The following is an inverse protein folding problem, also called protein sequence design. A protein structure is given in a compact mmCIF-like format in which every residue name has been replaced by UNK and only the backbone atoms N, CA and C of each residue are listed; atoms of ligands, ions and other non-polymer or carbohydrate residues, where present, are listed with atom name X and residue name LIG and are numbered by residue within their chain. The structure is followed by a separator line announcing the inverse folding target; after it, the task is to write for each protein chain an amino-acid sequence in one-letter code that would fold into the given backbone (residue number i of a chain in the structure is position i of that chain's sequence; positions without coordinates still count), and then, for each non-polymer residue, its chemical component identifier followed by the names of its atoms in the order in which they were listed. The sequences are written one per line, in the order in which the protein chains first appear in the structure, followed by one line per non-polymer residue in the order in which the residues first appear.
data_IF_294890676053
#
_entry.id   IF_294890676053
#
_cell.length_a   1.000
_cell.length_b   1.000
_cell.length_c   1.000
_cell.angle_alpha   90.00
_cell.angle_beta   90.00
_cell.angle_gamma   90.00
#
_symmetry.space_group_name_H-M   'P 1'
#
loop_
_entity.id
_entity.type
_entity.pdbx_description
1 polymer ?
#
# COMPACT_ATOMS: atom_id res chain seq x y z
N UNK A 1 42.50 15.50 -1.07
CA UNK A 1 40.97 15.65 -1.16
C UNK A 1 41.11 14.15 -2.90
N UNK A 2 40.18 13.21 -2.68
CA UNK A 2 40.50 12.09 -3.76
C UNK A 2 39.11 12.80 -5.18
N UNK A 3 40.31 13.33 -6.10
CA UNK A 3 39.81 13.56 -7.20
C UNK A 3 39.28 12.75 -8.13
N UNK A 4 38.54 13.00 -9.59
CA UNK A 4 38.48 11.72 -10.49
C UNK A 4 39.55 11.21 -11.28
N UNK A 5 40.65 12.55 -11.68
CA UNK A 5 41.74 12.24 -12.22
C UNK A 5 42.89 11.50 -10.68
N UNK A 6 42.78 11.75 -10.05
CA UNK A 6 43.34 10.81 -8.87
C UNK A 6 43.22 9.40 -8.55
N UNK A 7 41.62 8.90 -8.92
CA UNK A 7 40.60 7.67 -8.87
C UNK A 7 41.36 6.76 -10.08
N UNK A 8 41.07 7.79 -11.14
CA UNK A 8 41.66 7.19 -12.81
C UNK A 8 43.11 6.76 -13.04
N UNK A 9 43.93 7.77 -11.93
CA UNK A 9 45.65 7.27 -12.18
C UNK A 9 45.42 6.03 -11.27
N UNK A 10 45.25 5.71 -9.94
CA UNK A 10 45.06 4.64 -9.47
C UNK A 10 44.72 3.49 -9.95
N UNK A 11 43.74 3.33 -10.75
CA UNK A 11 43.16 2.38 -11.84
C UNK A 11 43.93 1.84 -12.41
N UNK A 12 44.50 3.38 -13.52
CA UNK A 12 45.55 2.32 -14.08
C UNK A 12 46.86 1.70 -13.57
N UNK A 13 47.41 2.71 -12.52
CA UNK A 13 48.57 1.74 -11.96
C UNK A 13 48.04 0.15 -11.46
N UNK A 14 46.80 -0.19 -11.02
CA UNK A 14 46.29 -1.25 -10.34
C UNK A 14 46.35 -1.86 -11.70
N UNK A 15 45.92 -1.99 -13.02
CA UNK A 15 45.83 -2.11 -14.07
C UNK A 15 46.76 -2.68 -14.37
N UNK A 16 48.14 -1.61 -14.68
CA UNK A 16 49.16 -2.03 -14.93
C UNK A 16 50.26 -2.69 -14.31
N UNK A 17 49.69 -2.99 -12.88
CA UNK A 17 50.39 -3.92 -11.79
C UNK A 17 49.98 -5.43 -12.44
N UNK A 18 51.25 -5.88 -12.48
CA UNK A 18 51.08 -7.76 -12.45
C UNK A 18 51.28 -8.13 -10.96
N UNK A 19 51.96 -7.80 -10.14
CA UNK A 19 52.90 -7.95 -9.34
C UNK A 19 51.73 -7.85 -7.90
N UNK A 20 51.50 -8.71 -7.13
CA UNK A 20 50.72 -9.13 -6.02
C UNK A 20 51.24 -7.87 -4.88
N UNK A 21 51.98 -7.79 -4.51
CA UNK A 21 52.39 -7.11 -3.70
C UNK A 21 52.52 -5.48 -3.62
N UNK A 22 52.66 -5.13 -4.63
CA UNK A 22 52.44 -3.84 -5.60
C UNK A 22 51.51 -3.25 -5.47
N UNK A 23 50.26 -4.21 -5.94
CA UNK A 23 48.61 -4.06 -5.68
C UNK A 23 48.82 -3.95 -4.23
N UNK A 24 48.52 -5.07 -3.58
CA UNK A 24 48.53 -5.01 -2.19
C UNK A 24 48.85 -3.21 -1.39
N UNK A 25 50.17 -3.04 -1.98
CA UNK A 25 50.58 -1.70 -1.28
C UNK A 25 49.96 -0.65 -1.77
N UNK A 26 49.41 -0.61 -3.19
CA UNK A 26 48.79 0.66 -3.37
C UNK A 26 47.37 0.65 -2.93
N UNK A 27 46.78 -0.59 -3.07
CA UNK A 27 45.34 -0.58 -2.36
C UNK A 27 44.96 0.11 -0.82
N UNK A 28 45.98 -0.32 -0.51
CA UNK A 28 46.69 -0.20 1.44
C UNK A 28 46.59 1.90 1.20
N UNK A 29 47.18 2.12 0.45
CA UNK A 29 47.80 3.79 0.37
C UNK A 29 46.25 4.67 -0.30
N UNK A 30 45.66 4.18 -0.76
CA UNK A 30 44.62 4.71 -2.20
C UNK A 30 43.25 4.07 -1.29
N UNK A 31 43.13 2.92 -0.83
CA UNK A 31 41.62 3.07 -1.09
C UNK A 31 40.98 2.17 -1.64
N UNK A 32 41.57 2.09 -2.77
CA UNK A 32 41.04 1.64 -4.24
C UNK A 32 41.54 0.23 -4.03
N UNK A 33 40.84 -0.91 -4.54
CA UNK A 33 40.94 -2.14 -5.15
C UNK A 33 41.17 -2.43 -6.25
N UNK A 34 40.32 -1.67 -6.91
CA UNK A 34 39.81 -2.01 -8.97
C UNK A 34 38.27 -1.19 -9.29
N UNK A 35 38.59 -1.52 -10.03
CA UNK A 35 37.53 -0.70 -11.05
C UNK A 35 35.92 -1.74 -10.47
N UNK A 36 34.65 -0.72 -9.95
CA UNK A 36 33.88 -1.87 -9.94
C UNK A 36 33.19 -2.19 -11.23
N UNK A 37 32.52 -3.06 -11.35
CA UNK A 37 32.28 -3.93 -12.24
C UNK A 37 30.55 -2.80 -13.32
N UNK A 38 30.07 -2.47 -12.20
CA UNK A 38 29.29 -1.39 -12.85
C UNK A 38 29.99 0.18 -13.34
N UNK A 39 31.05 0.28 -13.49
CA UNK A 39 31.79 1.27 -13.99
C UNK A 39 32.16 0.85 -14.59
N UNK A 40 33.28 -0.44 -14.95
CA UNK A 40 33.90 -0.97 -16.11
C UNK A 40 33.00 -1.20 -17.29
N UNK A 41 31.56 -1.70 -17.16
CA UNK A 41 30.84 -2.56 -17.42
C UNK A 41 30.09 -1.27 -19.28
N UNK A 42 30.23 -1.64 -19.90
CA UNK A 42 29.63 -0.92 -21.19
C UNK A 42 27.97 -1.41 -20.96
N UNK A 43 27.63 -2.16 -20.72
CA UNK A 43 25.90 -2.36 -19.78
C UNK A 43 25.81 -1.83 -18.99
N UNK A 44 26.33 -0.96 -18.17
CA UNK A 44 25.92 0.29 -17.57
C UNK A 44 25.96 1.52 -18.00
N UNK A 45 25.17 1.95 -18.73
CA UNK A 45 25.15 3.72 -19.45
C UNK A 45 24.10 4.29 -18.40
N UNK A 46 25.34 5.29 -17.53
CA UNK A 46 24.65 5.77 -16.99
C UNK A 46 24.17 6.83 -17.19
N UNK A 47 22.66 7.47 -17.14
CA UNK A 47 21.94 7.38 -16.40
C UNK A 47 21.12 5.86 -16.79
N UNK A 48 20.89 5.51 -18.31
CA UNK A 48 19.90 4.84 -18.26
C UNK A 48 19.70 3.50 -18.07
N UNK A 49 21.29 3.02 -17.36
CA UNK A 49 21.37 1.61 -17.15
C UNK A 49 21.03 1.32 -15.16
N UNK A 50 20.53 2.12 -14.99
CA UNK A 50 19.83 2.33 -13.31
C UNK A 50 18.62 2.11 -13.44
N UNK A 51 17.79 1.21 -13.41
CA UNK A 51 15.56 2.07 -13.29
C UNK A 51 15.52 3.09 -12.19
N UNK A 52 14.86 3.63 -12.82
CA UNK A 52 14.66 4.74 -11.68
C UNK A 52 13.62 4.19 -10.71
N UNK A 53 13.90 4.34 -9.36
CA UNK A 53 13.36 3.30 -8.12
C UNK A 53 12.19 4.39 -7.77
N UNK A 54 11.02 4.03 -8.56
CA UNK A 54 10.01 4.69 -8.28
C UNK A 54 9.68 4.61 -6.85
N UNK A 55 10.00 3.54 -5.79
CA UNK A 55 9.22 3.59 -4.32
C UNK A 55 10.35 4.61 -3.68
N UNK A 56 11.86 4.74 -3.98
CA UNK A 56 12.93 5.50 -3.31
C UNK A 56 12.44 7.19 -3.51
N UNK A 57 12.21 7.45 -4.89
CA UNK A 57 11.56 8.74 -4.55
C UNK A 57 10.33 9.53 -4.73
N UNK A 58 9.38 8.22 -5.03
CA UNK A 58 7.82 8.70 -4.61
C UNK A 58 7.92 9.05 -2.88
N UNK A 59 8.11 7.63 -2.51
CA UNK A 59 8.08 7.48 -0.73
C UNK A 59 8.86 7.95 -0.05
N UNK A 60 10.00 7.71 -0.04
CA UNK A 60 10.92 8.20 1.24
C UNK A 60 11.69 9.81 0.70
N UNK A 61 11.71 9.79 -0.56
CA UNK A 61 12.60 11.27 -0.78
C UNK A 61 10.84 12.46 -0.84
N UNK A 62 9.66 12.18 -0.99
CA UNK A 62 8.64 12.83 -1.32
C UNK A 62 8.08 13.17 -0.17
N UNK A 63 7.20 12.29 0.06
CA UNK A 63 6.54 11.96 1.24
C UNK A 63 6.98 12.45 2.39
N UNK A 64 8.43 11.92 2.59
CA UNK A 64 8.83 12.37 4.01
C UNK A 64 9.60 13.95 3.96
N UNK A 65 9.49 14.26 2.71
CA UNK A 65 9.55 15.45 2.60
C UNK A 65 8.32 16.54 2.50
N UNK A 66 7.44 16.30 2.54
CA UNK A 66 6.16 16.50 3.05
C UNK A 66 6.01 16.78 4.40
N UNK A 67 6.06 15.61 4.99
CA UNK A 67 5.86 15.61 6.20
C UNK A 67 7.10 16.76 7.33
N UNK A 68 8.18 16.67 6.93
CA UNK A 68 9.18 17.39 7.10
C UNK A 68 8.43 19.09 7.36
N UNK A 69 8.02 19.35 5.98
CA UNK A 69 7.55 20.92 5.56
C UNK A 69 6.35 20.94 6.70
N UNK A 70 5.46 20.01 7.15
CA UNK A 70 4.80 20.21 7.85
C UNK A 70 4.94 20.65 9.31
N UNK A 71 5.63 19.71 9.94
CA UNK A 71 6.41 19.34 11.32
C UNK A 71 7.45 20.34 11.26
N UNK A 72 8.68 20.38 10.40
CA UNK A 72 9.76 21.20 10.84
C UNK A 72 10.10 22.47 9.70
N UNK A 73 9.62 22.61 8.56
CA UNK A 73 10.07 23.80 8.11
C UNK A 73 8.92 25.14 7.65
N UNK A 74 7.88 24.86 8.47
CA UNK A 74 6.36 25.44 8.10
C UNK A 74 6.34 25.88 10.01
N UNK A 75 5.76 27.00 9.83
CA UNK A 75 5.55 28.32 11.00
C UNK A 75 4.43 28.31 11.48
N UNK A 76 3.79 28.33 12.83
CA UNK A 76 2.48 28.30 13.05
C UNK A 76 1.58 28.94 12.66
N UNK A 77 1.68 30.23 11.70
CA UNK A 77 1.02 30.97 10.61
C UNK A 77 0.71 30.28 9.47
N UNK A 78 1.10 29.59 9.28
CA UNK A 78 1.29 28.59 8.32
C UNK A 78 -0.05 27.60 7.76
N UNK A 79 -1.03 27.37 6.73
CA UNK A 79 -2.08 26.33 6.89
C UNK A 79 -1.27 25.14 6.97
N UNK A 80 -0.01 24.80 6.01
CA UNK A 80 0.23 23.67 6.64
C UNK A 80 1.12 23.05 7.60
N UNK A 81 0.82 24.17 8.47
CA UNK A 81 1.50 23.57 9.84
C UNK A 81 1.14 22.40 10.56
N UNK A 82 1.86 21.48 11.06
CA UNK A 82 1.43 20.65 12.16
C UNK A 82 2.04 20.77 13.17
N UNK A 83 1.00 21.59 14.32
CA UNK A 83 1.35 21.20 15.63
C UNK A 83 1.96 20.35 16.20
N UNK A 84 3.26 20.35 17.02
CA UNK A 84 3.49 19.33 17.96
C UNK A 84 2.67 18.18 18.29
N UNK A 85 1.47 19.08 19.49
CA UNK A 85 0.45 18.54 19.55
C UNK A 85 -0.35 17.49 18.76
N UNK A 86 -0.35 18.19 17.59
CA UNK A 86 -0.86 17.03 16.37
C UNK A 86 -0.06 16.14 15.77
N UNK A 87 0.99 16.31 15.81
CA UNK A 87 2.07 15.16 15.09
C UNK A 87 2.39 13.95 16.11
N UNK A 88 2.37 14.76 17.65
CA UNK A 88 2.39 13.32 18.44
C UNK A 88 1.05 12.83 18.44
N UNK A 89 0.21 13.49 18.59
CA UNK A 89 -1.41 12.51 17.90
C UNK A 89 -1.67 11.64 16.71
N UNK A 90 -0.99 12.11 16.48
CA UNK A 90 -0.62 11.36 14.32
C UNK A 90 0.12 10.36 14.61
N UNK A 91 0.97 10.81 15.28
CA UNK A 91 2.24 9.11 15.54
C UNK A 91 1.51 8.20 16.57
N UNK A 92 0.89 8.62 17.46
CA UNK A 92 0.13 7.54 18.47
C UNK A 92 -1.12 6.75 17.58
N UNK A 93 -1.36 7.66 16.44
CA UNK A 93 -2.93 7.15 15.84
C UNK A 93 -2.31 5.84 14.81
N UNK A 94 -1.26 6.40 14.02
CA UNK A 94 -0.60 5.40 13.29
C UNK A 94 -0.25 4.33 13.87
N UNK A 95 0.82 3.92 15.05
CA UNK A 95 0.86 2.93 15.79
C UNK A 95 -0.11 2.40 16.34
N UNK A 96 -1.35 2.67 16.32
CA UNK A 96 -2.31 2.21 16.55
C UNK A 96 -3.67 1.42 15.93
N UNK A 97 -2.87 1.82 14.68
CA UNK A 97 -3.70 1.19 13.58
C UNK A 97 -3.45 -0.11 13.03
N UNK A 98 -2.13 -1.06 13.39
CA UNK A 98 -1.70 -2.21 12.90
C UNK A 98 -2.20 -3.09 13.18
N UNK A 99 -3.45 -3.11 14.69
CA UNK A 99 -3.76 -4.41 14.77
C UNK A 99 -5.04 -4.77 13.93
N UNK A 100 -5.77 -3.86 12.60
CA UNK A 100 -6.28 -3.77 12.05
C UNK A 100 -6.01 -3.86 10.52
N UNK A 101 -4.73 -3.60 10.49
CA UNK A 101 -4.17 -3.55 9.04
C UNK A 101 -3.99 -4.87 8.56
N UNK A 102 -4.17 -5.83 7.19
CA UNK A 102 -3.87 -7.35 6.89
C UNK A 102 -2.15 -7.50 6.97
N UNK A 103 -1.32 -8.45 7.71
CA UNK A 103 -0.61 -8.56 7.26
C UNK A 103 0.30 -9.16 6.19
N UNK A 104 -0.29 -9.33 4.77
CA UNK A 104 -0.05 -9.23 3.42
C UNK A 104 -0.17 -8.20 2.92
N UNK A 105 -0.40 -6.63 3.51
CA UNK A 105 -0.14 -5.48 3.17
C UNK A 105 0.65 -5.07 3.42
N UNK A 106 1.52 -5.08 4.53
CA UNK A 106 2.98 -4.65 4.47
C UNK A 106 3.05 -5.03 6.19
N UNK A 107 4.59 -4.95 6.40
CA UNK A 107 5.22 -4.89 7.96
C UNK A 107 4.30 -3.79 9.26
N UNK A 108 4.92 -4.06 10.36
CA UNK A 108 4.45 -3.00 11.17
C UNK A 108 4.70 -1.30 11.14
N UNK A 109 3.74 -0.93 10.46
CA UNK A 109 4.16 0.54 10.63
C UNK A 109 3.94 1.45 11.73
N UNK A 110 5.22 2.17 11.64
CA UNK A 110 5.80 2.42 13.24
C UNK A 110 5.58 4.36 13.44
N UNK A 111 5.39 4.89 14.72
CA UNK A 111 5.45 6.50 14.91
C UNK A 111 6.20 7.03 13.88
N UNK A 112 5.69 7.96 12.50
CA UNK A 112 6.54 8.78 11.78
C UNK A 112 7.43 9.91 12.73
N UNK A 113 6.67 10.95 13.68
CA UNK A 113 7.49 11.56 14.55
C UNK A 113 8.55 11.01 15.41
N UNK A 114 8.63 9.84 15.56
CA UNK A 114 9.42 8.85 16.50
C UNK A 114 11.16 8.27 15.84
N UNK A 115 9.90 7.91 14.87
CA UNK A 115 10.87 6.78 14.03
C UNK A 115 11.51 7.37 12.74
N UNK A 116 11.15 8.58 11.89
CA UNK A 116 11.15 9.35 11.19
C UNK A 116 12.66 9.25 10.69
N UNK A 117 13.68 9.38 11.90
CA UNK A 117 15.04 10.08 11.66
C UNK A 117 15.74 8.67 11.83
N UNK A 118 15.36 7.76 12.48
CA UNK A 118 15.84 6.39 12.36
C UNK A 118 15.19 5.41 11.49
N UNK A 119 16.09 5.89 10.31
CA UNK A 119 15.19 4.58 9.20
C UNK A 119 13.83 4.14 8.68
N UNK A 120 12.92 5.52 9.32
CA UNK A 120 11.64 4.83 8.59
C UNK A 120 11.88 4.32 7.07
N UNK A 121 11.10 2.94 7.16
CA UNK A 121 11.10 2.02 5.72
C UNK A 121 9.75 2.88 4.76
N UNK A 122 10.35 2.12 3.69
CA UNK A 122 10.22 2.42 2.45
C UNK A 122 8.22 2.19 2.37
N UNK A 123 7.84 0.93 2.84
CA UNK A 123 6.72 0.65 3.21
C UNK A 123 5.57 1.29 4.30
N UNK A 124 6.57 1.83 5.19
CA UNK A 124 6.21 2.43 5.82
C UNK A 124 5.54 3.99 5.70
N UNK A 125 6.17 4.28 4.92
CA UNK A 125 6.00 5.71 4.02
C UNK A 125 4.85 5.63 3.07
N UNK A 126 5.05 4.08 2.54
CA UNK A 126 3.82 4.29 1.64
C UNK A 126 2.62 4.04 2.24
N UNK A 127 2.47 3.67 3.75
CA UNK A 127 1.15 3.70 4.69
C UNK A 127 1.03 4.80 4.70
N UNK A 128 1.45 5.80 5.00
CA UNK A 128 1.15 7.36 5.64
C UNK A 128 0.49 8.01 4.20
N UNK A 129 1.19 7.00 3.38
CA UNK A 129 0.58 8.43 1.80
C UNK A 129 -0.81 7.54 1.79
N UNK A 130 -0.88 6.56 1.58
CA UNK A 130 -2.07 5.51 0.94
C UNK A 130 -3.31 5.30 2.29
N UNK A 131 -2.79 5.43 3.72
CA UNK A 131 -3.94 4.95 4.14
C UNK A 131 -3.85 5.78 5.57
N UNK A 132 -2.91 6.71 6.18
CA UNK A 132 -2.76 7.63 7.58
C UNK A 132 -2.52 8.83 7.67
N UNK A 133 -2.16 9.76 6.37
CA UNK A 133 -2.09 11.15 6.30
C UNK A 133 -3.61 11.66 6.36
N UNK A 134 -4.26 11.24 5.17
CA UNK A 134 -5.77 11.97 4.86
C UNK A 134 -6.66 11.60 5.82
N UNK A 135 -6.49 10.23 6.34
CA UNK A 135 -7.44 9.44 7.41
C UNK A 135 -6.94 10.01 8.85
N UNK A 136 -6.60 10.14 9.14
CA UNK A 136 -5.66 10.99 10.36
C UNK A 136 -6.02 12.26 10.09
N UNK A 137 -5.18 12.94 9.50
CA UNK A 137 -5.35 14.19 8.67
C UNK A 137 -6.92 14.99 9.20
N UNK A 138 -8.03 14.12 8.29
CA UNK A 138 -9.17 14.62 8.76
C UNK A 138 -9.56 14.79 10.24
N UNK A 139 -9.47 13.57 10.94
CA UNK A 139 -10.11 13.43 12.47
C UNK A 139 -9.08 14.91 13.15
N UNK A 140 -7.97 14.84 12.64
CA UNK A 140 -6.91 15.58 13.89
C UNK A 140 -7.54 17.45 12.96
N UNK A 141 -8.11 17.85 12.32
CA UNK A 141 -8.66 18.63 11.50
C UNK A 141 -7.62 19.55 10.92
N UNK A 142 -6.55 18.95 10.68
CA UNK A 142 -5.84 19.64 9.60
C UNK A 142 -6.93 20.52 8.61
N UNK A 143 -5.65 21.52 7.69
CA UNK A 143 -6.37 22.51 6.50
C UNK A 143 -6.87 21.66 5.71
N UNK A 144 -7.85 21.76 5.29
CA UNK A 144 -9.00 21.22 4.14
C UNK A 144 -8.05 20.86 2.86
N UNK A 145 -7.40 22.37 3.02
CA UNK A 145 -7.02 22.53 1.40
C UNK A 145 -5.42 21.57 1.25
N UNK A 146 -5.18 21.50 2.38
CA UNK A 146 -3.52 21.23 2.69
C UNK A 146 -3.86 19.29 2.35
N UNK A 147 -4.95 18.60 3.00
CA UNK A 147 -5.57 17.74 2.80
C UNK A 147 -6.30 17.40 1.35
N UNK A 148 -6.87 18.46 0.53
CA UNK A 148 -7.11 18.20 -0.48
C UNK A 148 -5.78 17.89 -1.60
N UNK A 149 -5.11 19.09 -1.50
CA UNK A 149 -4.27 19.22 -2.44
C UNK A 149 -3.49 17.83 -2.06
N UNK A 150 -3.42 17.15 -0.87
CA UNK A 150 -2.53 15.69 -0.60
C UNK A 150 -3.27 14.69 -1.28
N UNK A 151 -4.64 14.85 -1.42
CA UNK A 151 -5.40 13.85 -1.88
C UNK A 151 -4.93 13.82 -3.47
N UNK A 152 -5.01 14.56 -4.24
CA UNK A 152 -4.61 15.07 -5.73
C UNK A 152 -3.27 14.13 -5.82
N UNK A 153 -2.17 14.16 -4.88
CA UNK A 153 -0.74 13.98 -5.01
C UNK A 153 -0.70 12.38 -4.26
N UNK A 154 -1.89 11.87 -3.58
CA UNK A 154 -1.74 10.46 -3.95
C UNK A 154 -2.25 9.98 -4.76
N UNK A 155 -3.33 10.62 -5.47
CA UNK A 155 -4.26 10.15 -6.79
C UNK A 155 -3.31 9.82 -8.36
N UNK A 156 -2.32 10.95 -8.14
CA UNK A 156 -1.62 11.01 -9.18
C UNK A 156 -0.79 9.59 -8.63
N UNK A 157 -0.19 9.44 -7.63
CA UNK A 157 0.67 8.53 -7.11
C UNK A 157 0.47 6.96 -7.37
N UNK A 158 -1.02 6.35 -6.93
CA UNK A 158 -1.71 5.45 -7.34
C UNK A 158 -2.08 5.51 -8.42
N UNK A 159 -2.00 6.22 -9.34
CA UNK A 159 -2.56 6.27 -10.79
C UNK A 159 -1.01 5.54 -11.59
N UNK A 160 0.16 6.22 -11.32
CA UNK A 160 0.97 5.82 -11.38
C UNK A 160 2.13 4.56 -11.23
N UNK A 161 1.43 3.98 -9.79
CA UNK A 161 1.76 2.64 -9.72
C UNK A 161 0.96 1.84 -10.18
N UNK A 162 -0.31 2.09 -10.36
CA UNK A 162 -1.32 1.11 -10.79
C UNK A 162 -0.98 -0.06 -12.26
N UNK A 163 -0.17 -0.96 -12.04
CA UNK A 163 -0.31 -1.68 -13.38
C UNK A 163 -1.63 -1.81 -14.22
N UNK A 164 -2.14 -0.92 -14.90
CA UNK A 164 -2.69 -1.04 -15.57
C UNK A 164 -2.33 -0.25 -17.39
N UNK A 165 -2.86 -1.08 -18.20
CA UNK A 165 -2.62 0.13 -19.71
C UNK A 165 -3.68 1.19 -19.32
N UNK A 166 -3.06 2.28 -19.91
CA UNK A 166 -2.88 3.67 -19.84
C UNK A 166 -3.77 3.99 -21.49
N UNK A 167 -4.98 4.48 -21.27
CA UNK A 167 -5.90 5.21 -23.16
C UNK A 167 -4.87 7.02 -23.28
N UNK A 168 -4.74 7.27 -24.27
CA UNK A 168 -4.38 8.48 -24.03
C UNK A 168 -5.17 9.56 -23.61
N UNK A 169 -6.58 9.26 -23.23
CA UNK A 169 -7.87 10.36 -22.74
C UNK A 169 -7.24 10.02 -20.84
N UNK A 170 -6.39 8.54 -20.12
CA UNK A 170 -5.98 8.38 -18.97
C UNK A 170 -4.94 9.20 -18.65
N UNK A 171 -4.23 9.48 -20.01
CA UNK A 171 -2.80 10.83 -19.79
C UNK A 171 -3.16 11.65 -19.63
N UNK A 172 -3.86 12.26 -20.19
CA UNK A 172 -4.69 13.94 -20.39
C UNK A 172 -5.24 14.15 -18.84
N UNK A 173 -6.24 13.10 -18.49
CA UNK A 173 -6.64 13.26 -17.39
C UNK A 173 -5.70 13.02 -15.77
N UNK A 174 -4.88 12.88 -15.98
CA UNK A 174 -4.05 12.67 -15.34
C UNK A 174 -2.51 13.81 -15.51
N UNK A 175 -2.17 14.26 -16.46
CA UNK A 175 -2.13 15.64 -16.63
C UNK A 175 -2.14 16.95 -16.48
N UNK A 176 -3.74 17.04 -16.50
CA UNK A 176 -4.86 17.70 -15.73
C UNK A 176 -4.80 17.64 -14.16
N UNK A 177 -4.34 16.48 -13.18
CA UNK A 177 -4.49 16.22 -12.38
C UNK A 177 -3.28 16.96 -11.58
N UNK A 178 -2.29 16.74 -12.52
CA UNK A 178 -0.58 16.84 -12.10
C UNK A 178 -0.60 18.53 -12.36
N UNK A 179 -1.34 19.08 -13.10
CA UNK A 179 -1.50 20.46 -13.11
C UNK A 179 -2.19 20.82 -11.60
N UNK A 180 -3.29 20.88 -11.91
CA UNK A 180 -4.04 21.01 -10.32
C UNK A 180 -3.44 21.13 -9.28
N UNK A 181 -2.77 19.81 -9.06
CA UNK A 181 -2.13 19.63 -7.89
C UNK A 181 -0.65 20.53 -7.82
N UNK A 182 0.43 21.25 -8.95
CA UNK A 182 1.38 21.95 -8.68
C UNK A 182 0.67 23.32 -8.40
N UNK A 183 -0.76 24.00 -8.92
CA UNK A 183 -0.61 25.07 -8.99
C UNK A 183 -1.28 25.16 -7.40
N UNK A 184 -2.37 24.30 -7.09
CA UNK A 184 -2.54 24.04 -5.07
C UNK A 184 -1.47 24.33 -4.15
N UNK A 185 -0.05 23.23 -5.08
CA UNK A 185 0.92 23.26 -4.07
C UNK A 185 1.80 24.54 -3.84
N UNK A 186 1.55 25.40 -5.36
CA UNK A 186 2.21 26.09 -5.29
C UNK A 186 1.89 27.68 -4.24
N UNK A 187 0.46 27.84 -4.52
CA UNK A 187 -0.88 28.47 -4.14
C UNK A 187 -0.79 28.38 -2.32
N UNK A 188 -0.73 27.00 -1.57
CA UNK A 188 -0.67 26.73 -0.22
C UNK A 188 0.65 26.62 0.39
N UNK A 189 1.57 26.52 -0.56
CA UNK A 189 2.80 26.17 0.30
C UNK A 189 4.06 26.82 0.10
N UNK A 190 4.04 27.85 -1.19
CA UNK A 190 4.90 28.71 -1.23
C UNK A 190 4.23 30.13 -1.29
N UNK A 191 3.00 30.18 -1.52
CA UNK A 191 2.04 31.42 -1.50
C UNK A 191 2.55 32.61 -2.51
N UNK A 192 2.65 33.87 -1.96
CA UNK A 192 2.83 34.91 -2.45
C UNK A 192 4.69 34.97 -2.11
N UNK A 193 5.09 34.27 -1.28
CA UNK A 193 6.60 34.42 -0.25
C UNK A 193 8.01 33.87 -1.06
N UNK A 194 8.66 34.52 -2.14
CA UNK A 194 9.27 33.68 -2.53
C UNK A 194 10.37 32.95 -1.85
N UNK A 195 10.97 33.67 -0.90
CA UNK A 195 12.04 32.93 -0.23
C UNK A 195 11.22 31.25 0.56
N UNK A 196 10.31 30.51 0.27
CA UNK A 196 9.86 29.25 0.37
C UNK A 196 10.19 29.27 -0.82
N UNK A 197 10.71 29.40 -1.53
CA UNK A 197 10.74 28.75 -2.82
C UNK A 197 11.59 27.71 -2.89
N UNK A 198 12.54 27.86 -2.09
CA UNK A 198 13.83 27.39 -1.37
C UNK A 198 13.56 26.20 -0.56
N UNK A 199 12.69 26.23 0.25
CA UNK A 199 12.15 25.40 1.15
C UNK A 199 11.75 23.98 0.07
N UNK A 200 10.69 24.47 -0.83
CA UNK A 200 10.38 23.28 -1.94
C UNK A 200 11.02 23.08 -2.68
N UNK A 201 12.16 23.92 -3.30
CA UNK A 201 13.13 23.27 -4.62
C UNK A 201 14.93 23.01 -3.84
N UNK A 202 15.34 23.68 -2.82
CA UNK A 202 16.41 23.40 -2.14
C UNK A 202 16.58 21.88 -1.65
N UNK A 203 15.60 21.73 -0.62
CA UNK A 203 15.67 20.32 0.02
C UNK A 203 15.23 19.29 -1.20
N UNK A 204 14.12 19.46 -1.68
CA UNK A 204 13.95 18.58 -3.39
C UNK A 204 15.18 17.99 -3.74
N UNK A 205 15.73 19.73 -4.12
CA UNK A 205 17.07 19.27 -5.15
C UNK A 205 18.13 18.41 -4.25
N UNK A 206 18.13 18.77 -2.96
CA UNK A 206 19.11 18.15 -2.23
C UNK A 206 18.64 16.48 -2.15
N UNK A 207 17.34 16.64 -2.04
CA UNK A 207 17.07 14.70 -1.67
C UNK A 207 16.80 13.87 -2.90
N UNK A 208 16.41 15.09 -3.83
CA UNK A 208 16.71 14.39 -5.61
C UNK A 208 18.56 14.23 -5.93
N UNK A 209 18.92 13.86 -5.03
CA UNK A 209 20.57 13.42 -5.79
C UNK A 209 20.75 12.38 -7.09
N UNK A 210 19.41 12.81 -8.21
CA UNK A 210 19.45 12.35 -9.15
C UNK A 210 19.47 12.86 -10.05
N UNK A 211 20.35 13.39 -11.56
CA UNK A 211 20.34 14.27 -12.22
C UNK A 211 20.29 13.94 -13.42
N UNK A 212 19.76 14.78 -13.53
CA UNK A 212 18.90 14.92 -15.30
C UNK A 212 17.99 14.22 -15.86
N UNK A 213 16.49 15.00 -15.83
CA UNK A 213 15.32 14.43 -16.65
C UNK A 213 14.16 13.24 -16.47
N UNK A 214 13.46 13.91 -15.02
CA UNK A 214 12.42 13.06 -14.43
C UNK A 214 11.29 13.14 -15.85
N UNK A 215 10.75 13.21 -16.96
CA UNK A 215 9.77 12.97 -17.59
C UNK A 215 9.87 12.29 -18.94
N UNK A 216 11.22 12.48 -19.28
CA UNK A 216 11.36 11.15 -20.53
C UNK A 216 11.39 10.14 -20.26
N UNK A 217 11.72 9.43 -19.28
CA UNK A 217 12.14 7.99 -19.11
C UNK A 217 10.90 7.34 -18.95
N UNK A 218 10.03 8.08 -17.98
CA UNK A 218 8.03 7.90 -17.49
C UNK A 218 7.64 6.87 -18.92
N UNK A 219 8.06 7.57 -20.00
CA UNK A 219 7.35 7.12 -21.33
C UNK A 219 7.64 5.78 -21.50
N UNK A 220 9.10 5.49 -21.28
CA UNK A 220 10.21 4.56 -21.90
C UNK A 220 9.80 2.98 -21.18
N UNK A 221 9.51 3.28 -19.58
CA UNK A 221 9.32 2.44 -18.75
C UNK A 221 7.84 2.21 -18.78
N UNK A 222 6.51 2.71 -19.13
CA UNK A 222 5.36 2.79 -19.79
C UNK A 222 5.24 1.51 -20.96
N UNK A 223 5.87 1.76 -21.94
CA UNK A 223 6.60 1.34 -22.90
C UNK A 223 6.78 -0.06 -23.12
N UNK A 224 8.18 -0.08 -22.66
CA UNK A 224 8.01 -1.46 -21.86
C UNK A 224 7.46 -2.08 -21.74
N UNK A 225 6.54 -2.04 -20.56
CA UNK A 225 5.78 -3.17 -20.07
C UNK A 225 4.54 -3.30 -20.96
N UNK A 226 4.06 -2.15 -21.35
CA UNK A 226 2.60 -2.37 -22.38
C UNK A 226 3.27 -3.56 -23.59
N UNK A 227 4.69 -3.82 -23.92
CA UNK A 227 4.92 -4.66 -24.60
C UNK A 227 5.32 -6.12 -24.20
N UNK A 228 5.20 -6.30 -22.24
CA UNK A 228 5.06 -7.23 -22.08
C UNK A 228 3.57 -7.91 -21.89
N UNK A 229 2.86 -6.82 -21.65
CA UNK A 229 1.65 -7.06 -21.84
C UNK A 229 0.84 -7.32 -23.04
N UNK A 230 1.36 -7.05 -24.02
CA UNK A 230 0.96 -7.26 -25.58
C UNK A 230 1.40 -8.98 -25.73
N UNK A 231 2.26 -8.95 -25.07
CA UNK A 231 3.10 -10.13 -24.99
C UNK A 231 2.37 -11.37 -24.36
N UNK A 232 1.94 -11.11 -23.21
CA UNK A 232 0.91 -12.10 -22.52
C UNK A 232 -0.29 -12.35 -22.71
N UNK A 233 -0.80 -11.26 -23.75
CA UNK A 233 -1.99 -11.09 -24.41
C UNK A 233 -1.70 -12.38 -25.92
N UNK A 234 -0.58 -11.96 -26.52
CA UNK A 234 -0.45 -13.00 -27.77
C UNK A 234 0.32 -14.52 -27.22
N UNK A 235 0.23 -14.62 -26.25
CA UNK A 235 1.15 -15.76 -25.40
C UNK A 235 0.34 -16.48 -24.16
N UNK A 236 -0.83 -16.71 -24.22
CA UNK A 236 -1.77 -16.68 -23.02
C UNK A 236 -1.04 -18.06 -22.54
N UNK A 237 -0.43 -19.17 -23.01
CA UNK A 237 0.32 -20.34 -22.51
C UNK A 237 1.39 -19.34 -21.02
N UNK A 238 1.84 -18.69 -21.38
CA UNK A 238 2.97 -18.07 -20.25
C UNK A 238 2.38 -17.65 -18.49
N UNK A 239 0.83 -16.96 -18.80
CA UNK A 239 0.17 -17.51 -17.77
C UNK A 239 0.14 -18.98 -16.54
N UNK A 240 0.47 -19.49 -15.76
CA UNK A 240 0.61 -20.39 -15.34
C UNK A 240 -0.76 -20.47 -14.95
N UNK A 241 -1.70 -21.17 -15.21
CA UNK A 241 -2.98 -21.56 -14.46
C UNK A 241 -3.30 -21.82 -12.96
N UNK A 242 -4.04 -20.93 -12.45
CA UNK A 242 -4.00 -20.73 -10.80
C UNK A 242 -5.00 -21.46 -10.03
N UNK A 243 -5.01 -22.79 -9.88
CA UNK A 243 -5.56 -23.61 -9.14
C UNK A 243 -5.83 -23.33 -8.05
N UNK A 244 -7.48 -22.90 -7.94
CA UNK A 244 -7.72 -22.73 -5.96
C UNK A 244 -7.37 -24.29 -5.66
N UNK A 245 -7.03 -24.33 -4.35
CA UNK A 245 -7.03 -25.33 -3.20
C UNK A 245 -7.80 -24.79 -2.24
N UNK A 246 -8.83 -25.82 -1.52
CA UNK A 246 -9.88 -25.26 -0.92
C UNK A 246 -8.86 -26.13 0.82
N UNK A 247 -9.29 -25.21 1.74
CA UNK A 247 -8.74 -26.01 3.07
C UNK A 247 -10.22 -25.74 3.72
N UNK A 248 -10.92 -26.38 3.94
CA UNK A 248 -12.17 -25.89 5.34
C UNK A 248 -11.33 -26.52 6.11
N UNK A 249 -11.35 -25.78 7.29
CA UNK A 249 -11.24 -25.91 9.09
C UNK A 249 -12.53 -26.48 9.37
N UNK A 250 -12.96 -26.89 9.55
CA UNK A 250 -14.30 -27.59 10.06
C UNK A 250 -14.54 -27.61 11.61
N UNK A 251 -15.45 -27.09 11.99
CA UNK A 251 -15.77 -26.84 13.71
C UNK A 251 -16.66 -27.47 13.69
N UNK A 252 -16.65 -28.21 14.89
CA UNK A 252 -17.68 -28.91 15.20
C UNK A 252 -19.08 -28.27 15.47
N UNK A 253 -20.36 -28.93 15.37
CA UNK A 253 -21.77 -28.50 15.40
C UNK A 253 -22.32 -27.97 17.06
N UNK A 254 -21.44 -27.13 17.23
CA UNK A 254 -22.54 -25.84 18.50
C UNK A 254 -23.17 -25.08 17.58
N UNK A 255 -24.30 -25.52 17.90
CA UNK A 255 -25.47 -24.40 17.53
C UNK A 255 -25.82 -23.77 18.74
N UNK A 256 -25.09 -22.42 18.53
CA UNK A 256 -25.39 -21.39 19.40
C UNK A 256 -26.64 -20.78 19.18
N UNK A 257 -27.02 -19.48 20.05
CA UNK A 257 -28.15 -18.50 19.39
C UNK A 257 -27.98 -17.86 17.85
N UNK A 258 -26.19 -17.20 18.10
CA UNK A 258 -26.06 -16.89 16.44
C UNK A 258 -25.80 -17.50 15.66
N UNK A 259 -26.28 -19.13 15.60
CA UNK A 259 -26.07 -19.62 14.53
C UNK A 259 -27.44 -19.75 13.54
N UNK A 260 -28.91 -19.50 14.45
CA UNK A 260 -29.77 -19.32 14.36
C UNK A 260 -30.37 -18.35 13.38
N UNK A 261 -29.76 -16.93 14.32
CA UNK A 261 -29.97 -15.81 13.81
C UNK A 261 -29.05 -15.34 12.06
N UNK A 262 -27.46 -15.56 12.10
CA UNK A 262 -27.78 -16.11 10.34
C UNK A 262 -28.36 -17.04 9.98
N UNK A 263 -28.70 -18.03 9.96
CA UNK A 263 -29.20 -18.95 8.66
C UNK A 263 -30.71 -18.16 8.81
N UNK A 264 -31.31 -17.61 9.71
CA UNK A 264 -32.41 -16.94 9.23
C UNK A 264 -32.66 -15.77 8.54
N UNK A 265 -30.96 -14.79 9.04
CA UNK A 265 -30.69 -13.84 7.76
C UNK A 265 -30.53 -14.63 6.51
N UNK A 266 -29.85 -15.46 6.39
CA UNK A 266 -29.50 -15.83 4.84
C UNK A 266 -31.01 -16.56 4.19
N UNK A 267 -31.90 -17.38 4.60
CA UNK A 267 -33.06 -17.61 4.47
C UNK A 267 -33.97 -16.16 3.91
N UNK A 268 -34.19 -15.30 4.71
CA UNK A 268 -34.52 -14.24 4.53
C UNK A 268 -34.11 -13.44 2.99
N UNK A 269 -32.79 -13.86 2.55
CA UNK A 269 -32.20 -13.27 1.81
C UNK A 269 -32.44 -13.76 0.73
N UNK A 270 -32.61 -15.75 0.85
CA UNK A 270 -33.31 -16.13 -0.30
C UNK A 270 -34.32 -16.19 -0.43
N UNK A 271 -35.15 -15.44 0.54
CA UNK A 271 -36.60 -15.52 0.26
C UNK A 271 -36.95 -17.28 0.40
N UNK A 272 -36.63 -18.02 1.23
CA UNK A 272 -36.85 -19.64 1.69
C UNK A 272 -37.18 -19.59 2.70
N UNK A 273 -38.12 -20.35 3.24
CA UNK A 273 -38.73 -20.97 4.16
C UNK A 273 -37.56 -21.59 4.62
N UNK A 274 -37.63 -21.69 6.22
CA UNK A 274 -36.50 -22.66 7.21
C UNK A 274 -37.48 -23.57 6.81
N UNK A 275 -36.15 -24.95 6.83
CA UNK A 275 -36.38 -26.22 7.09
C UNK A 275 -34.94 -26.97 7.61
N UNK A 276 -35.40 -27.41 8.78
CA UNK A 276 -34.94 -28.09 9.48
C UNK A 276 -34.06 -29.11 8.96
N UNK A 277 -34.28 -29.86 8.19
CA UNK A 277 -33.40 -30.89 7.47
C UNK A 277 -32.43 -30.52 6.38
N UNK A 278 -32.54 -29.26 5.84
CA UNK A 278 -31.20 -28.43 5.23
C UNK A 278 -30.02 -28.88 5.53
N UNK A 279 -28.85 -29.55 4.91
CA UNK A 279 -27.30 -29.58 5.29
C UNK A 279 -27.06 -27.66 5.30
N UNK A 280 -26.13 -27.73 6.44
CA UNK A 280 -25.49 -26.38 6.38
C UNK A 280 -24.54 -26.95 7.07
N UNK A 281 -23.28 -26.23 6.04
CA UNK A 281 -21.82 -26.11 6.48
C UNK A 281 -21.45 -24.85 6.83
N UNK A 282 -20.87 -24.47 8.20
CA UNK A 282 -20.28 -23.21 9.20
C UNK A 282 -18.69 -23.46 8.70
N UNK A 283 -18.01 -22.46 8.36
CA UNK A 283 -16.60 -22.21 8.30
C UNK A 283 -16.20 -20.79 8.90
N UNK A 284 -14.75 -20.70 9.15
CA UNK A 284 -14.54 -19.48 9.73
C UNK A 284 -13.33 -18.82 8.57
N UNK A 285 -12.88 -19.34 7.50
CA UNK A 285 -11.54 -18.78 6.57
C UNK A 285 -12.02 -19.27 5.30
N UNK A 286 -11.37 -18.06 4.47
CA UNK A 286 -12.01 -18.49 3.02
C UNK A 286 -10.65 -17.94 2.21
N UNK A 287 -9.94 -18.31 1.16
CA UNK A 287 -9.11 -18.03 0.52
C UNK A 287 -10.03 -16.83 -0.52
N UNK A 288 -9.50 -15.85 -0.48
CA UNK A 288 -10.30 -14.23 -1.19
C UNK A 288 -9.03 -14.48 -2.70
N UNK A 289 -7.89 -14.63 -2.32
CA UNK A 289 -6.52 -14.55 -3.53
C UNK A 289 -5.57 -16.21 -3.06
N UNK A 290 -4.67 -16.36 -4.03
CA UNK A 290 -3.84 -17.21 -3.41
C UNK A 290 -2.85 -16.71 -2.28
N UNK A 291 -3.07 -15.72 -2.55
CA UNK A 291 -2.07 -14.80 -1.15
C UNK A 291 -3.17 -14.56 0.00
N UNK A 292 -4.26 -14.29 -0.29
CA UNK A 292 -5.00 -13.56 0.62
C UNK A 292 -6.04 -14.66 1.72
N UNK A 293 -6.40 -15.05 2.84
CA UNK A 293 -7.18 -15.23 3.39
C UNK A 293 -7.80 -14.45 4.38
N UNK A 294 -9.21 -14.28 4.20
CA UNK A 294 -10.32 -13.24 4.67
C UNK A 294 -10.54 -14.74 5.53
N UNK A 295 -10.19 -13.69 7.39
CA UNK A 295 -11.10 -15.10 8.48
C UNK A 295 -12.36 -14.32 8.92
N UNK A 296 -12.80 -14.85 9.62
CA UNK A 296 -13.90 -14.28 10.15
C UNK A 296 -14.07 -13.99 11.38
N UNK A 297 -14.62 -13.02 11.99
CA UNK A 297 -14.91 -13.03 13.47
C UNK A 297 -14.98 -14.41 14.48
N UNK A 298 -15.39 -15.22 13.88
CA UNK A 298 -15.87 -16.58 15.19
C UNK A 298 -14.31 -17.05 14.79
N UNK A 299 -14.08 -17.28 13.79
CA UNK A 299 -12.01 -17.69 13.84
C UNK A 299 -11.22 -17.06 14.39
N UNK A 300 -11.09 -15.54 14.30
CA UNK A 300 -10.13 -14.83 14.66
C UNK A 300 -10.55 -14.93 16.48
N UNK A 301 -11.78 -14.68 17.18
CA UNK A 301 -12.00 -14.88 18.40
C UNK A 301 -11.90 -15.75 19.06
N UNK A 302 -12.23 -17.49 18.17
CA UNK A 302 -11.73 -18.43 19.07
C UNK A 302 -9.91 -18.86 19.19
N UNK A 303 -9.86 -19.02 19.99
CA UNK A 303 -8.58 -19.08 20.74
C UNK A 303 -7.57 -17.89 21.38
N UNK A 304 -6.66 -17.66 20.49
CA UNK A 304 -5.51 -16.68 20.70
C UNK A 304 -6.20 -15.49 19.82
N UNK A 305 -6.31 -14.15 19.48
CA UNK A 305 -6.34 -13.43 19.01
C UNK A 305 -5.55 -13.28 17.88
N UNK A 306 -5.31 -13.15 16.69
CA UNK A 306 -3.93 -12.78 15.81
C UNK A 306 -3.85 -10.97 16.49
N UNK A 307 -2.63 -11.28 16.42
CA UNK A 307 -2.04 -9.69 16.43
C UNK A 307 -2.50 -8.74 15.98
N UNK A 308 -2.99 -9.07 14.42
CA UNK A 308 -3.53 -8.10 12.85
C UNK A 308 -4.75 -9.07 12.58
N UNK A 309 -5.88 -8.46 12.42
CA UNK A 309 -6.97 -9.06 11.64
C UNK A 309 -6.93 -9.17 10.14
N UNK A 310 -7.85 -9.92 9.89
CA UNK A 310 -8.14 -10.42 8.32
C UNK A 310 -9.51 -10.40 7.85
N UNK A 311 -10.43 -9.88 9.04
CA UNK A 311 -12.10 -10.44 8.97
C UNK A 311 -12.72 -9.20 8.09
N UNK A 312 -11.91 -7.99 7.83
CA UNK A 312 -12.42 -7.22 6.85
C UNK A 312 -12.19 -7.57 5.31
N UNK A 313 -13.30 -7.20 4.64
CA UNK A 313 -13.42 -7.27 3.12
C UNK A 313 -13.76 -6.07 2.40
N UNK A 314 -13.57 -5.92 1.04
CA UNK A 314 -14.61 -5.20 -0.01
C UNK A 314 -14.89 -6.52 -0.93
N UNK A 315 -16.19 -5.99 -1.22
CA UNK A 315 -17.31 -6.87 -1.61
C UNK A 315 -18.08 -5.63 -3.31
N UNK A 316 -18.77 -6.15 -3.87
CA UNK A 316 -19.29 -5.15 -4.90
C UNK A 316 -21.14 -5.72 -4.54
N UNK A 317 -21.92 -5.01 -4.61
CA UNK A 317 -23.16 -5.45 -4.33
C UNK A 317 -24.23 -5.25 -6.32
N UNK A 318 -25.31 -5.89 -6.45
CA UNK A 318 -25.18 -5.81 -8.14
C UNK A 318 -25.24 -4.47 -8.97
N UNK A 319 -25.39 -3.26 -8.36
CA UNK A 319 -24.78 -2.10 -8.79
C UNK A 319 -23.14 -1.78 -9.24
N UNK A 320 -22.20 -3.09 -9.01
CA UNK A 320 -21.04 -2.36 -8.56
C UNK A 320 -20.81 -1.57 -7.97
N UNK A 321 -21.65 -1.03 -6.78
CA UNK A 321 -21.50 -0.45 -5.73
C UNK A 321 -20.10 -0.81 -4.47
N UNK A 322 -19.15 -0.30 -4.55
CA UNK A 322 -18.26 -1.01 -3.16
C UNK A 322 -19.15 -1.20 -2.08
N UNK A 323 -18.98 -2.52 -1.78
CA UNK A 323 -19.49 -2.72 -0.45
C UNK A 323 -18.50 -3.42 0.91
N UNK A 324 -18.40 -2.63 2.02
CA UNK A 324 -17.41 -3.16 2.97
C UNK A 324 -17.66 -4.04 3.98
N UNK A 325 -17.13 -4.93 4.82
CA UNK A 325 -17.89 -5.89 5.78
C UNK A 325 -16.69 -6.44 6.76
N UNK A 326 -16.94 -6.31 7.70
CA UNK A 326 -16.59 -7.49 8.65
C UNK A 326 -17.29 -8.76 8.66
N UNK A 327 -16.46 -9.89 8.32
CA UNK A 327 -16.80 -10.89 7.84
C UNK A 327 -17.76 -11.62 9.16
N UNK A 328 -18.60 -12.40 9.71
CA UNK A 328 -19.06 -12.75 10.86
C UNK A 328 -18.70 -14.52 10.81
N UNK A 329 -19.29 -14.88 9.59
CA UNK A 329 -18.94 -16.16 9.62
C UNK A 329 -19.15 -16.92 7.85
N UNK A 330 -18.92 -18.11 7.51
CA UNK A 330 -18.74 -18.43 6.29
C UNK A 330 -20.15 -19.90 6.34
N UNK A 331 -20.79 -19.74 4.99
CA UNK A 331 -21.79 -20.79 4.81
C UNK A 331 -21.97 -21.31 3.43
N UNK A 332 -22.05 -22.83 3.39
CA UNK A 332 -22.45 -23.49 2.46
C UNK A 332 -23.68 -24.45 2.83
N UNK A 333 -24.77 -24.17 1.82
CA UNK A 333 -25.97 -24.38 2.30
C UNK A 333 -26.79 -25.17 0.57
N UNK A 334 -27.02 -26.16 0.99
CA UNK A 334 -27.71 -27.13 0.05
C UNK A 334 -28.92 -26.68 -0.53
N UNK A 335 -29.18 -26.22 -2.08
CA UNK A 335 -30.12 -25.32 -2.26
C UNK A 335 -31.43 -26.71 -2.73
N UNK A 336 -32.55 -26.49 -3.51
CA UNK A 336 -33.76 -27.34 -3.78
C UNK A 336 -33.04 -27.95 -5.33
N UNK A 337 -32.07 -27.68 -5.82
CA UNK A 337 -31.90 -28.55 -7.35
C UNK A 337 -30.54 -29.47 -6.45
N UNK A 338 -30.20 -29.88 -5.71
CA UNK A 338 -28.50 -30.13 -5.22
C UNK A 338 -27.86 -29.21 -5.60
N UNK A 339 -28.14 -28.12 -5.93
CA UNK A 339 -26.58 -27.12 -6.34
C UNK A 339 -26.31 -26.34 -4.84
N UNK A 340 -24.88 -26.22 -4.30
CA UNK A 340 -24.47 -25.79 -3.05
C UNK A 340 -24.41 -24.37 -3.14
N UNK A 341 -24.93 -23.48 -2.34
CA UNK A 341 -24.80 -21.65 -2.23
C UNK A 341 -23.68 -21.38 -1.24
N UNK A 342 -22.83 -20.43 -1.05
CA UNK A 342 -22.21 -20.33 -0.37
C UNK A 342 -22.61 -18.97 -0.05
N UNK A 343 -22.36 -18.51 1.56
CA UNK A 343 -22.58 -17.26 1.65
C UNK A 343 -22.03 -16.71 3.10
N UNK A 344 -21.52 -15.19 2.55
CA UNK A 344 -21.19 -14.79 4.14
C UNK A 344 -21.74 -13.99 4.38
N UNK A 345 -22.16 -14.09 5.94
CA UNK A 345 -22.57 -13.31 6.94
C UNK A 345 -21.68 -12.48 7.41
N UNK A 346 -22.01 -10.75 7.91
CA UNK A 346 -21.09 -10.03 8.02
C UNK A 346 -21.71 -8.74 8.53
N UNK A 347 -21.02 -8.03 8.85
CA UNK A 347 -21.31 -6.67 9.38
C UNK A 347 -21.05 -5.60 8.13
N UNK A 348 -22.49 -4.93 8.09
CA UNK A 348 -21.85 -4.01 6.77
C UNK A 348 -21.51 -2.38 7.05
N UNK A 349 -20.64 -2.01 6.37
CA UNK A 349 -20.04 -0.44 6.73
C UNK A 349 -21.54 0.31 6.23
N UNK A 350 -21.80 0.95 7.09
CA UNK A 350 -23.57 2.06 6.75
C UNK A 350 -22.85 3.58 6.64
N UNK A 351 -23.37 4.08 6.13
CA UNK A 351 -23.29 5.42 5.96
C UNK A 351 -22.25 5.63 5.03
N UNK A 352 -22.05 4.82 3.73
CA UNK A 352 -20.56 4.56 3.61
C UNK A 352 -20.41 5.97 2.22
N UNK A 353 -19.09 7.28 2.32
CA UNK A 353 -18.87 7.50 1.23
C UNK A 353 -17.71 7.71 1.19
N UNK A 354 -17.03 8.40 -0.23
CA UNK A 354 -15.88 8.96 -0.53
C UNK A 354 -15.29 9.92 -0.38
N UNK A 355 -14.28 10.76 0.45
CA UNK A 355 -13.75 11.79 0.55
C UNK A 355 -12.67 11.70 0.95
N UNK A 356 -12.05 12.80 -0.40
CA UNK A 356 -10.57 13.02 -0.53
C UNK A 356 -10.06 11.79 -0.89
N UNK A 357 -10.86 10.82 -1.83
CA UNK A 357 -10.51 9.54 -2.36
C UNK A 357 -10.51 8.42 -1.16
N UNK A 358 -10.82 8.33 0.33
CA UNK A 358 -10.69 7.96 1.67
C UNK A 358 -12.10 7.12 1.54
N UNK A 359 -12.12 6.22 1.70
CA UNK A 359 -13.41 5.66 2.11
C UNK A 359 -14.01 5.09 3.36
N UNK A 360 -15.12 5.72 3.88
CA UNK A 360 -15.28 6.10 5.42
C UNK A 360 -16.91 5.74 5.52
N UNK A 361 -17.26 5.31 7.07
CA UNK A 361 -18.92 4.81 7.08
C UNK A 361 -18.51 4.56 8.28
N UNK A 362 -20.01 3.83 9.44
CA UNK A 362 -19.97 3.16 10.17
C UNK A 362 -20.34 1.75 10.42
N UNK A 363 -19.92 0.84 11.28
CA UNK A 363 -20.67 -0.39 11.62
C UNK A 363 -21.93 -0.46 12.10
N UNK A 364 -23.04 -1.30 11.03
CA UNK A 364 -24.31 -1.41 11.52
C UNK A 364 -24.29 -2.32 12.58
N UNK A 365 -25.26 -2.13 13.40
CA UNK A 365 -25.72 -3.20 14.38
C UNK A 365 -25.98 -4.55 13.89
N UNK A 366 -27.07 -4.17 12.96
CA UNK A 366 -27.65 -5.19 11.96
C UNK A 366 -26.71 -6.16 11.18
N UNK A 367 -26.85 -7.42 10.57
CA UNK A 367 -26.10 -8.49 9.83
C UNK A 367 -26.51 -8.39 8.65
N UNK A 368 -25.88 -8.56 7.43
CA UNK A 368 -26.43 -8.60 5.86
C UNK A 368 -25.88 -9.97 5.78
N UNK A 369 -26.29 -10.62 4.20
CA UNK A 369 -26.15 -11.55 4.17
C UNK A 369 -25.53 -11.35 2.78
N UNK A 370 -24.33 -11.99 1.77
CA UNK A 370 -23.84 -11.56 0.95
C UNK A 370 -23.24 -13.18 -0.31
N UNK A 371 -23.49 -13.03 -1.50
CA UNK A 371 -22.79 -14.81 -1.86
C UNK A 371 -21.39 -14.50 -1.75
N UNK A 372 -20.46 -15.42 -1.24
CA UNK A 372 -19.06 -15.39 -1.33
C UNK A 372 -18.53 -14.85 -2.57
N UNK A 373 -18.93 -15.46 -3.93
CA UNK A 373 -18.67 -14.84 -5.13
C UNK A 373 -18.65 -12.95 -5.32
N UNK A 374 -18.95 -12.79 -4.36
CA UNK A 374 -19.54 -11.27 -4.52
C UNK A 374 -18.40 -10.21 -3.76
N UNK A 375 -17.27 -10.87 -2.96
CA UNK A 375 -15.88 -10.30 -2.60
C UNK A 375 -15.17 -10.14 -3.76
N UNK A 376 -14.44 -9.26 -3.77
CA UNK A 376 -13.26 -8.61 -4.25
C UNK A 376 -12.04 -8.79 -3.28
N UNK A 377 -12.09 -8.56 -2.64
CA UNK A 377 -10.38 -8.25 -2.19
C UNK A 377 -10.88 -7.91 -0.64
N UNK A 378 -9.66 -8.52 0.60
CA UNK A 378 -9.48 -8.05 1.93
C UNK A 378 -9.29 -6.71 1.97
N UNK A 379 -9.85 -5.98 2.79
CA UNK A 379 -9.12 -4.50 3.33
C UNK A 379 -8.60 -4.59 4.50
N UNK A 380 -7.40 -3.27 4.89
CA UNK A 380 -7.84 -2.79 6.50
C UNK A 380 -9.17 -2.29 6.87
N UNK A 381 -9.09 -1.97 8.32
CA UNK A 381 -9.53 -0.72 8.46
C UNK A 381 -8.86 0.13 9.55
N UNK A 382 -9.33 1.42 9.91
CA UNK A 382 -8.86 2.27 10.99
C UNK A 382 -10.20 3.04 11.31
N UNK A 383 -10.20 2.91 12.83
CA UNK A 383 -11.64 3.61 13.49
C UNK A 383 -10.69 4.38 14.45
N UNK A 384 -12.20 5.87 14.67
CA UNK A 384 -11.84 6.84 15.10
C UNK A 384 -13.31 7.38 15.52
N UNK A 385 -13.46 7.19 16.89
CA UNK A 385 -15.10 8.21 17.13
C UNK A 385 -15.87 7.84 16.74
N UNK A 386 -16.42 6.13 16.35
CA UNK A 386 -16.91 5.75 15.86
C UNK A 386 -17.26 5.64 14.32
N UNK A 387 -16.26 6.27 13.96
CA UNK A 387 -16.00 6.51 11.86
C UNK A 387 -15.04 5.33 11.63
N UNK A 388 -15.61 4.40 10.86
CA UNK A 388 -14.24 3.45 10.19
C UNK A 388 -14.06 4.34 8.82
N UNK A 389 -12.56 3.71 8.57
CA UNK A 389 -12.12 4.38 7.20
C UNK A 389 -11.41 2.81 6.53
N UNK A 390 -11.65 2.84 5.62
CA UNK A 390 -11.21 1.39 4.88
C UNK A 390 -9.54 1.63 4.45
N UNK A 391 -8.86 0.90 4.36
CA UNK A 391 -7.37 0.48 3.97
C UNK A 391 -7.32 0.27 3.16
N UNK A 392 -7.43 0.24 1.87
CA UNK A 392 -7.46 -0.83 0.59
C UNK A 392 -5.99 -1.12 -0.01
N UNK A 393 -5.56 -2.43 -0.45
CA UNK A 393 -4.24 -3.03 -0.76
C UNK A 393 -3.69 -1.45 -1.60
N UNK A 394 -2.72 -1.12 -1.47
CA UNK A 394 -1.68 -0.31 -2.63
C UNK A 394 -1.08 -0.74 -3.38
N UNK A 395 -1.34 -0.55 -4.93
CA UNK A 395 -0.94 -0.96 -6.32
C UNK A 395 0.47 -0.70 -5.93
N UNK A 396 1.39 -0.32 -5.47
CA UNK A 396 3.20 -0.50 -5.07
C UNK A 396 3.43 -1.84 -4.49
N UNK A 397 2.61 -2.65 -4.09
CA UNK A 397 2.66 -4.10 -4.08
C UNK A 397 3.16 -4.80 -4.70
N UNK A 398 1.97 -4.63 -5.91
CA UNK A 398 2.00 -5.19 -7.37
C UNK A 398 3.71 -5.21 -7.61
N UNK A 399 4.15 -4.10 -7.50
CA UNK A 399 5.23 -4.08 -8.11
C UNK A 399 6.52 -4.95 -7.43
N UNK A 400 6.36 -5.52 -6.33
CA UNK A 400 7.18 -6.43 -5.79
C UNK A 400 7.55 -7.71 -5.34
N UNK A 401 8.71 -8.48 -5.96
CA UNK A 401 9.07 -9.50 -6.18
C UNK A 401 8.94 -10.33 -5.03
N UNK A 402 8.38 -11.39 -5.35
CA UNK A 402 8.09 -12.62 -4.45
C UNK A 402 9.44 -12.41 -2.85
N UNK A 403 10.86 -12.31 -3.75
CA UNK A 403 11.79 -12.35 -2.65
C UNK A 403 11.47 -11.00 -1.81
N UNK A 404 11.11 -9.98 -2.43
CA UNK A 404 10.95 -8.62 -1.89
C UNK A 404 9.64 -8.62 -0.65
N UNK A 405 8.55 -9.25 -1.20
CA UNK A 405 7.93 -9.56 -0.03
C UNK A 405 7.90 -11.08 0.85
N UNK A 406 8.85 -11.63 0.52
CA UNK A 406 9.50 -12.45 1.71
C UNK A 406 10.54 -11.91 2.95
N UNK A 407 10.90 -11.38 2.64
CA UNK A 407 12.40 -10.17 3.31
C UNK A 407 11.42 -9.53 4.70
N UNK A 408 10.13 -8.99 3.78
CA UNK A 408 9.28 -8.64 4.84
C UNK A 408 8.42 -9.22 5.82
N UNK A 409 8.64 -10.55 5.94
CA UNK A 409 8.07 -11.26 6.86
C UNK A 409 9.33 -12.12 7.84
N UNK A 410 10.41 -12.12 7.21
CA UNK A 410 11.50 -12.14 7.96
C UNK A 410 11.75 -11.54 8.95
N UNK A 411 11.38 -10.29 9.05
CA UNK A 411 11.39 -9.16 10.00
C UNK A 411 10.94 -9.48 10.75
N UNK A 412 9.84 -9.96 11.04
CA UNK A 412 9.30 -10.61 12.14
C UNK A 412 9.36 -12.08 13.47
N UNK A 413 10.84 -12.18 13.02
CA UNK A 413 11.18 -13.05 13.90
C UNK A 413 11.78 -12.70 15.11
N UNK A 414 11.27 -12.87 16.24
CA UNK A 414 11.39 -12.28 17.87
C UNK A 414 13.54 -12.07 17.73
N UNK A 415 13.37 -10.80 18.08
CA UNK A 415 14.64 -10.53 19.05
C UNK A 415 14.09 -11.65 20.24
N UNK A 416 14.88 -12.63 20.81
CA UNK A 416 15.04 -13.36 22.38
C UNK A 416 15.39 -12.58 23.31
#
# INVERSE_FOLDING_TARGET
MCTEEHYWSTINQLNDTTVKNLRAKITRETGISHMPLAAASPAFIHPSSFPVDPFHLLFKNIVAFIWDLWTIHSSQSEPIHLSTQKAEMFGKLVASGISTLPPSFCGPVRDPLLKRQSQYKIYEWMALLYWYIITIGIELGMNSSVLQNFSHFMAIFEFAMTIKARSTEDLTNLHQLIKVFLTDFERIYVGIHPEKISRTIGEIGHKIRSKKAPFANLANLIYEKEVMKALLSYYPELQTELGSKKMALFFPRFQSENFFIHIQAILSWEKRSFDPNIPVTRWGKMHVSKKNVLNTQISELHGHPPSRSHRYFEGNDANLVPIFGEAIAFYEIEGLEGNTQQFVVYHPLVDVHCTLNVWRGKWAKDIKVLPISSIVDIVGIWCYNSRVYVLRKHPGLEWLTEEELEKQKEGTQVED
#
